data_IF_954036319932
#
_entry.id   IF_954036319932
#
_cell.length_a   1.000
_cell.length_b   1.000
_cell.length_c   1.000
_cell.angle_alpha   90.00
_cell.angle_beta   90.00
_cell.angle_gamma   90.00
#
_symmetry.space_group_name_H-M   'P 1'
#
loop_
_entity.id
_entity.type
_entity.pdbx_description
1 polymer ?
#
# COMPACT_ATOMS: atom_id res chain seq x y z
N UNK A 1 -14.70 -19.35 4.34
CA UNK A 1 -14.70 -18.09 3.97
C UNK A 1 -14.84 -16.65 4.54
N UNK A 2 -14.14 -15.93 4.57
CA UNK A 2 -14.71 -14.70 5.20
C UNK A 2 -16.13 -14.05 5.02
N UNK A 3 -17.14 -13.84 5.45
CA UNK A 3 -18.63 -13.09 4.73
C UNK A 3 -18.19 -11.66 4.42
N UNK A 4 -19.11 -11.35 3.11
CA UNK A 4 -18.69 -10.38 2.44
C UNK A 4 -19.02 -9.38 3.14
N UNK A 5 -20.48 -9.38 3.79
CA UNK A 5 -21.19 -8.38 4.68
C UNK A 5 -19.69 -8.23 5.85
N UNK A 6 -19.07 -8.99 6.58
CA UNK A 6 -18.19 -8.87 7.46
C UNK A 6 -17.01 -8.29 7.05
N UNK A 7 -16.55 -8.44 5.92
CA UNK A 7 -15.41 -7.43 5.13
C UNK A 7 -15.65 -6.11 5.10
N UNK A 8 -17.21 -5.85 4.60
CA UNK A 8 -17.71 -4.62 3.85
C UNK A 8 -17.39 -3.10 5.39
N UNK A 9 -18.35 -4.23 5.98
CA UNK A 9 -18.26 -3.56 8.00
C UNK A 9 -16.99 -3.55 8.25
N UNK A 10 -16.06 -4.35 7.93
CA UNK A 10 -14.65 -4.02 8.51
C UNK A 10 -14.28 -3.09 7.99
N UNK A 11 -14.55 -2.61 6.78
CA UNK A 11 -13.85 -1.11 5.68
C UNK A 11 -14.64 0.30 6.28
N UNK A 12 -15.70 0.00 6.54
CA UNK A 12 -16.40 1.31 7.09
C UNK A 12 -15.88 2.62 7.57
N UNK A 13 -14.80 2.14 8.63
CA UNK A 13 -13.92 3.38 9.21
C UNK A 13 -12.92 3.97 8.07
N UNK A 14 -12.46 3.61 7.01
CA UNK A 14 -12.23 3.92 6.28
C UNK A 14 -12.30 5.11 5.54
N UNK A 15 -13.99 5.52 5.73
CA UNK A 15 -14.87 6.57 4.88
C UNK A 15 -14.82 6.26 3.31
N UNK A 16 -14.78 5.37 2.83
CA UNK A 16 -14.85 5.45 1.34
C UNK A 16 -16.24 5.48 1.04
N UNK A 17 -16.41 6.04 -0.19
CA UNK A 17 -18.04 5.49 -0.96
C UNK A 17 -18.46 3.94 -0.93
N UNK A 18 -19.79 3.89 -0.07
CA UNK A 18 -20.44 2.49 0.07
C UNK A 18 -20.14 2.11 -1.63
N UNK A 19 -19.94 2.49 -2.89
CA UNK A 19 -19.85 1.30 -3.89
C UNK A 19 -17.72 0.96 -3.67
N UNK A 20 -17.36 1.79 -3.27
CA UNK A 20 -15.84 1.68 -3.68
C UNK A 20 -15.34 0.95 -2.72
N UNK A 21 -16.23 0.76 -0.84
CA UNK A 21 -16.18 -0.37 0.32
C UNK A 21 -16.61 -1.74 -1.04
N UNK A 22 -17.74 -2.09 -1.00
CA UNK A 22 -18.53 -3.28 -1.43
C UNK A 22 -17.04 -3.58 -2.95
N UNK A 23 -16.60 -2.58 -3.65
CA UNK A 23 -15.49 -3.33 -4.67
C UNK A 23 -14.34 -3.46 -3.88
N UNK A 24 -14.18 -2.83 -3.37
CA UNK A 24 -12.92 -3.50 -2.40
C UNK A 24 -12.81 -5.13 -1.53
N UNK A 25 -14.17 -4.73 -0.78
CA UNK A 25 -14.95 -5.96 -0.22
C UNK A 25 -14.22 -7.06 -1.05
N UNK A 26 -15.49 -7.08 -2.04
CA UNK A 26 -15.43 -7.83 -3.15
C UNK A 26 -13.96 -8.33 -3.60
N UNK A 27 -13.23 -7.30 -3.97
CA UNK A 27 -11.52 -7.40 -4.60
C UNK A 27 -11.04 -8.49 -3.69
N UNK A 28 -11.02 -7.89 -2.21
CA UNK A 28 -10.35 -8.50 -1.29
C UNK A 28 -10.59 -9.54 -1.24
N UNK A 29 -11.97 -10.70 -0.97
CA UNK A 29 -12.66 -11.65 -1.15
C UNK A 29 -11.92 -12.95 -2.03
N UNK A 30 -12.27 -12.09 -3.48
CA UNK A 30 -11.39 -12.74 -4.87
C UNK A 30 -10.12 -13.22 -4.73
N UNK A 31 -9.04 -12.12 -4.33
CA UNK A 31 -8.06 -12.55 -3.89
C UNK A 31 -7.40 -13.37 -3.24
N UNK A 32 -8.04 -13.24 -2.27
CA UNK A 32 -8.03 -14.53 -0.96
C UNK A 32 -8.47 -15.85 -1.37
N UNK A 33 -9.31 -15.92 -2.17
CA UNK A 33 -10.01 -17.27 -2.89
C UNK A 33 -9.22 -17.39 -4.08
N UNK A 34 -8.46 -16.41 -4.68
CA UNK A 34 -7.65 -17.04 -5.89
C UNK A 34 -6.09 -17.29 -5.98
N UNK A 35 -5.91 -16.33 -4.69
CA UNK A 35 -4.13 -16.58 -4.03
C UNK A 35 -3.66 -15.46 -5.46
N UNK A 36 -4.06 -14.85 -6.01
CA UNK A 36 -2.75 -14.54 -7.32
C UNK A 36 -3.54 -12.57 -7.50
N UNK A 37 -2.78 -12.09 -7.71
CA UNK A 37 -3.44 -10.37 -8.70
C UNK A 37 -3.42 -10.48 -9.73
N UNK A 38 -3.45 -11.83 -10.52
CA UNK A 38 -4.02 -11.20 -11.76
C UNK A 38 -5.26 -11.21 -12.25
N UNK A 39 -5.59 -9.79 -12.63
CA UNK A 39 -7.42 -9.81 -13.25
C UNK A 39 -7.70 -10.40 -14.15
N UNK A 40 -6.97 -11.01 -14.74
CA UNK A 40 -7.69 -12.13 -15.80
C UNK A 40 -8.46 -13.35 -15.11
N UNK A 41 -7.32 -13.68 -13.64
CA UNK A 41 -7.72 -14.69 -12.91
C UNK A 41 -8.76 -14.42 -12.02
N UNK A 42 -8.71 -12.82 -11.42
CA UNK A 42 -9.56 -12.61 -10.50
C UNK A 42 -10.85 -12.61 -11.08
N UNK A 43 -11.33 -12.08 -12.08
CA UNK A 43 -12.79 -11.54 -13.27
C UNK A 43 -13.49 -12.28 -13.15
N UNK A 44 -13.16 -13.96 -13.62
CA UNK A 44 -13.98 -14.43 -13.38
C UNK A 44 -14.87 -15.50 -11.96
N UNK A 45 -14.06 -14.94 -10.91
CA UNK A 45 -14.41 -15.79 -9.71
C UNK A 45 -14.94 -13.85 -8.67
N UNK A 46 -14.77 -13.26 -8.91
CA UNK A 46 -15.14 -11.95 -8.87
C UNK A 46 -17.17 -12.05 -8.19
N UNK A 47 -17.43 -11.46 -7.26
CA UNK A 47 -18.38 -11.73 -6.65
C UNK A 47 -19.48 -10.49 -6.89
N UNK A 48 -20.19 -10.95 -8.06
CA UNK A 48 -20.67 -9.60 -8.71
C UNK A 48 -21.52 -11.20 -10.12
N UNK A 49 -22.76 -10.56 -10.82
CA UNK A 49 -23.94 -10.95 -11.53
C UNK A 49 -23.21 -10.43 -13.09
N UNK A 50 -22.35 -9.88 -12.80
CA UNK A 50 -21.62 -9.30 -14.77
C UNK A 50 -20.91 -10.02 -14.93
N UNK A 51 -20.73 -10.12 -16.64
CA UNK A 51 -19.80 -11.12 -17.47
C UNK A 51 -18.56 -10.51 -16.68
N UNK A 52 -17.54 -11.63 -17.22
CA UNK A 52 -15.93 -11.70 -16.76
C UNK A 52 -15.47 -10.60 -16.70
N UNK A 53 -15.53 -10.38 -18.16
CA UNK A 53 -14.71 -9.10 -19.12
C UNK A 53 -15.26 -7.73 -18.42
N UNK A 54 -16.77 -7.22 -17.81
CA UNK A 54 -17.22 -6.58 -17.21
C UNK A 54 -16.07 -6.20 -15.71
N UNK A 55 -16.32 -7.18 -15.21
CA UNK A 55 -15.75 -7.20 -13.67
C UNK A 55 -14.43 -7.26 -14.02
N UNK A 56 -13.66 -7.53 -15.46
CA UNK A 56 -12.13 -6.94 -15.08
C UNK A 56 -12.11 -5.65 -15.58
N UNK A 57 -13.06 -4.91 -16.42
CA UNK A 57 -13.33 -3.58 -16.39
C UNK A 57 -13.14 -2.78 -14.71
N UNK A 58 -14.43 -3.29 -14.35
CA UNK A 58 -14.79 -2.44 -13.09
C UNK A 58 -13.58 -2.48 -12.38
N UNK A 59 -12.31 -3.57 -12.33
CA UNK A 59 -11.20 -3.83 -11.75
C UNK A 59 -10.52 -2.63 -11.54
N UNK A 60 -9.89 -2.91 -12.87
CA UNK A 60 -9.30 -1.92 -13.88
C UNK A 60 -9.67 -0.12 -13.53
N UNK A 61 -10.64 0.19 -13.40
CA UNK A 61 -10.92 1.30 -13.34
C UNK A 61 -11.04 1.73 -11.28
N UNK A 62 -11.34 0.81 -10.89
CA UNK A 62 -11.05 0.92 -9.78
C UNK A 62 -9.70 1.13 -9.12
N UNK A 63 -8.51 0.26 -9.48
CA UNK A 63 -7.04 0.06 -9.21
C UNK A 63 -6.02 1.67 -10.06
N UNK A 64 -6.98 2.34 -10.98
CA UNK A 64 -6.77 3.19 -11.61
C UNK A 64 -7.01 4.77 -10.75
N UNK A 65 -8.46 4.75 -10.39
CA UNK A 65 -9.23 5.95 -9.65
C UNK A 65 -9.01 5.95 -8.23
N UNK A 66 -8.41 4.84 -7.63
CA UNK A 66 -8.75 4.65 -6.22
C UNK A 66 -7.49 5.35 -5.84
N UNK A 67 -7.43 6.29 -5.37
CA UNK A 67 -6.42 6.97 -4.11
C UNK A 67 -6.81 6.37 -3.10
N UNK A 68 -5.26 5.79 -2.35
CA UNK A 68 -5.67 5.33 -1.23
C UNK A 68 -4.93 6.01 0.15
N UNK A 69 -5.05 6.94 0.91
CA UNK A 69 -4.03 7.87 1.82
C UNK A 69 -3.74 6.89 2.93
N UNK A 70 -2.47 6.45 2.46
CA UNK A 70 -1.12 5.72 3.72
C UNK A 70 -1.36 6.15 4.82
N UNK A 71 -1.40 7.27 5.05
CA UNK A 71 -1.72 7.74 6.73
C UNK A 71 -3.43 6.81 7.67
N UNK A 72 -4.23 6.93 6.54
CA UNK A 72 -5.47 6.10 7.37
C UNK A 72 -5.20 4.65 7.10
N UNK A 73 -4.92 4.26 5.97
CA UNK A 73 -4.82 2.76 6.08
C UNK A 73 -3.86 2.39 7.07
N UNK A 74 -2.53 3.20 7.73
CA UNK A 74 -1.74 2.58 8.54
C UNK A 74 -2.59 2.84 9.95
N UNK A 75 -3.43 3.84 9.77
CA UNK A 75 -4.05 3.62 11.17
C UNK A 75 -5.10 2.36 11.49
N UNK A 76 -5.86 2.23 9.81
CA UNK A 76 -7.02 1.02 9.91
C UNK A 76 -6.21 -0.16 10.32
N UNK A 77 -4.86 -0.44 9.91
CA UNK A 77 -3.98 -1.94 9.57
C UNK A 77 -3.59 -2.04 11.26
N UNK A 78 -3.32 -0.74 11.89
CA UNK A 78 -2.57 -0.85 13.56
C UNK A 78 -4.19 -1.51 14.34
N UNK A 79 -4.98 -1.21 14.04
CA UNK A 79 -6.88 -1.29 14.75
C UNK A 79 -6.59 -2.81 14.23
N UNK A 80 -6.70 -2.91 12.91
CA UNK A 80 -7.15 -4.87 12.35
C UNK A 80 -6.39 -5.47 13.23
N UNK A 81 -4.83 -5.00 13.03
CA UNK A 81 -4.08 -6.06 14.08
C UNK A 81 -3.97 -6.26 15.09
N UNK A 82 -5.01 -5.36 15.84
CA UNK A 82 -5.37 -5.54 17.58
C UNK A 82 -4.30 -5.11 18.36
N UNK A 83 -2.91 -4.74 18.24
CA UNK A 83 -2.11 -4.58 18.88
C UNK A 83 -1.71 -3.75 19.90
N UNK A 84 -2.03 -4.01 20.64
CA UNK A 84 -2.10 -2.78 22.05
C UNK A 84 -0.75 -2.15 22.12
N UNK A 85 -0.83 -0.97 22.80
CA UNK A 85 0.42 -0.29 22.90
C UNK A 85 1.24 -1.05 24.57
N UNK A 86 2.36 -1.06 24.75
CA UNK A 86 3.35 -0.28 23.16
C UNK A 86 3.78 -1.15 22.44
N UNK A 87 4.22 -0.41 21.16
CA UNK A 87 4.30 -1.57 20.05
C UNK A 87 5.61 -1.39 19.70
N UNK A 88 6.07 -2.49 19.16
CA UNK A 88 7.16 -3.13 18.79
C UNK A 88 7.08 -2.53 16.99
N UNK A 89 8.30 -2.01 16.86
CA UNK A 89 8.23 -1.32 15.41
C UNK A 89 9.39 -1.70 14.43
N UNK A 90 9.16 -2.59 13.43
CA UNK A 90 10.18 -2.70 12.68
C UNK A 90 10.17 -2.19 11.30
N UNK A 91 11.85 -1.66 11.13
CA UNK A 91 12.16 -0.77 9.51
C UNK A 91 13.15 -1.85 8.86
N UNK A 92 12.43 -2.23 7.64
CA UNK A 92 13.40 -3.21 7.05
C UNK A 92 13.21 -2.71 5.50
N UNK A 93 14.17 -2.45 4.49
CA UNK A 93 14.19 -2.28 3.25
C UNK A 93 14.19 -3.50 1.89
N UNK A 94 13.22 -3.45 1.20
CA UNK A 94 12.57 -4.17 0.54
C UNK A 94 13.02 -4.10 -1.19
N UNK A 95 13.12 -4.45 -1.97
CA UNK A 95 13.97 -4.63 -3.72
C UNK A 95 12.43 -5.49 -4.07
N UNK A 96 11.79 -5.06 -4.93
CA UNK A 96 10.69 -5.87 -5.57
C UNK A 96 11.61 -4.65 -7.03
N UNK A 97 11.53 -6.24 -7.84
CA UNK A 97 11.52 -6.07 -9.34
C UNK A 97 10.23 -6.08 -10.27
N UNK A 98 9.89 -5.13 -10.43
CA UNK A 98 8.26 -5.05 -11.77
C UNK A 98 9.16 -5.21 -12.58
N UNK A 99 9.49 -6.37 -13.73
CA UNK A 99 9.86 -6.51 -14.77
C UNK A 99 11.43 -5.78 -15.01
N UNK A 100 11.14 -4.91 -15.76
CA UNK A 100 13.17 -4.18 -15.45
C UNK A 100 12.91 -2.79 -14.73
N UNK A 101 12.37 -2.55 -14.08
CA UNK A 101 12.43 -1.54 -12.73
C UNK A 101 12.06 -2.36 -11.43
N UNK A 102 13.76 -1.49 -10.93
CA UNK A 102 13.53 -1.82 -9.70
C UNK A 102 13.39 -1.05 -8.53
N UNK A 103 12.14 -1.55 -7.71
CA UNK A 103 10.99 -0.45 -6.77
C UNK A 103 12.30 -0.87 -5.28
N UNK A 104 12.73 0.16 -5.01
CA UNK A 104 13.68 -0.05 -3.15
C UNK A 104 12.80 0.48 -2.72
N UNK A 105 12.03 0.45 -1.66
CA UNK A 105 10.88 0.34 -0.65
C UNK A 105 11.55 0.32 0.87
N UNK A 106 11.41 1.42 1.25
CA UNK A 106 11.73 1.62 2.67
C UNK A 106 10.05 1.46 3.36
N UNK A 107 10.17 0.23 3.94
CA UNK A 107 8.92 -0.45 4.88
C UNK A 107 8.59 -0.22 6.36
N UNK A 108 7.42 0.61 6.84
CA UNK A 108 7.79 0.24 8.72
C UNK A 108 6.54 -0.41 8.80
N UNK A 109 6.71 -1.40 10.06
CA UNK A 109 5.83 -2.55 10.50
C UNK A 109 5.73 -2.49 12.10
N UNK A 110 4.11 -2.85 12.00
CA UNK A 110 4.56 -3.37 13.22
C UNK A 110 4.82 -4.69 13.71
N UNK A 111 5.22 -5.38 14.80
CA UNK A 111 5.58 -6.49 14.87
C UNK A 111 4.88 -6.92 16.03
N UNK A 112 4.45 -7.74 15.78
CA UNK A 112 3.48 -8.78 16.67
C UNK A 112 3.25 -10.57 16.77
N UNK A 113 3.71 -11.00 17.48
CA UNK A 113 3.64 -12.59 17.33
C UNK A 113 4.21 -13.23 16.41
N UNK A 114 5.57 -12.63 16.56
CA UNK A 114 6.71 -13.00 15.45
C UNK A 114 6.31 -12.56 13.79
N UNK A 115 5.42 -11.95 13.84
CA UNK A 115 5.43 -11.80 12.57
C UNK A 115 4.93 -9.88 12.33
N UNK A 116 5.13 -9.64 11.34
CA UNK A 116 5.66 -7.92 10.51
C UNK A 116 4.47 -7.52 9.56
N UNK A 117 3.81 -7.02 10.60
CA UNK A 117 2.35 -6.57 9.66
C UNK A 117 2.97 -5.10 9.12
N UNK A 118 3.27 -4.62 7.67
CA UNK A 118 3.24 -3.79 7.01
C UNK A 118 2.10 -2.33 7.15
N UNK A 119 2.87 -1.51 7.80
CA UNK A 119 2.14 -0.48 7.78
C UNK A 119 1.79 1.28 6.88
N UNK A 120 3.44 1.55 6.73
CA UNK A 120 4.25 2.17 5.50
C UNK A 120 4.74 1.73 4.65
N UNK A 121 4.74 2.53 3.33
CA UNK A 121 6.14 2.16 2.50
C UNK A 121 6.41 3.25 2.01
N UNK A 122 7.50 3.48 1.39
CA UNK A 122 7.82 4.66 0.69
C UNK A 122 8.82 4.08 -0.16
N UNK A 123 9.34 4.61 -1.46
CA UNK A 123 10.23 4.74 -2.68
C UNK A 123 11.40 5.41 -2.10
N UNK A 124 12.30 5.02 -1.82
CA UNK A 124 13.69 5.33 -1.56
C UNK A 124 14.39 5.57 -2.82
N UNK A 125 14.93 7.24 -3.11
CA UNK A 125 15.43 7.19 -4.38
C UNK A 125 17.13 6.63 -4.68
N UNK A 126 16.65 6.65 -5.46
CA UNK A 126 18.47 6.11 -5.94
C UNK A 126 19.19 7.42 -6.09
N UNK A 127 20.14 7.70 -5.11
CA UNK A 127 20.78 8.37 -5.55
C UNK A 127 21.59 7.76 -6.64
N UNK A 128 22.10 8.89 -7.55
CA UNK A 128 22.51 9.26 -8.68
C UNK A 128 23.83 9.38 -8.28
N UNK A 129 24.98 7.91 -8.70
CA UNK A 129 26.32 7.98 -8.88
C UNK A 129 26.87 8.86 -9.79
N UNK A 130 27.05 10.30 -9.06
CA UNK A 130 27.33 11.06 -9.81
C UNK A 130 29.02 11.07 -10.43
N UNK A 131 28.98 9.58 -11.48
CA UNK A 131 30.75 10.22 -12.08
C UNK A 131 30.98 10.62 -12.99
N UNK A 132 31.21 11.80 -12.19
CA UNK A 132 32.04 13.13 -13.17
C UNK A 132 31.88 13.57 -14.20
N UNK A 133 30.36 14.16 -14.46
CA UNK A 133 30.43 15.22 -15.67
C UNK A 133 31.09 16.69 -14.92
N UNK A 134 31.76 17.01 -16.07
CA UNK A 134 32.27 18.46 -15.71
C UNK A 134 30.95 19.69 -15.25
N UNK A 135 31.13 19.93 -14.34
CA UNK A 135 30.12 21.02 -14.23
C UNK A 135 30.42 22.57 -14.93
N UNK A 136 29.29 22.56 -16.33
CA UNK A 136 29.33 23.69 -16.95
C UNK A 136 27.94 24.67 -16.44
N UNK A 137 28.48 25.68 -15.97
CA UNK A 137 27.36 26.51 -15.14
C UNK A 137 25.91 27.27 -15.87
N UNK A 138 25.34 26.81 -15.43
CA UNK A 138 24.03 27.77 -15.74
C UNK A 138 23.01 27.85 -14.86
N UNK A 139 22.60 29.03 -14.13
CA UNK A 139 21.44 28.48 -12.78
C UNK A 139 20.17 28.99 -13.25
N UNK A 140 18.96 29.13 -13.22
CA UNK A 140 17.99 29.59 -12.82
C UNK A 140 16.92 28.43 -11.27
N UNK A 141 16.67 28.93 -10.35
CA UNK A 141 15.37 28.66 -9.75
C UNK A 141 14.49 27.46 -9.80
N UNK A 142 14.35 26.76 -8.97
CA UNK A 142 13.10 26.73 -7.85
C UNK A 142 13.19 25.71 -7.07
N UNK A 143 13.24 25.67 -5.78
CA UNK A 143 13.33 25.34 -4.67
C UNK A 143 11.64 25.01 -4.32
N UNK A 144 11.50 23.00 -4.93
CA UNK A 144 9.79 23.05 -3.88
C UNK A 144 10.42 21.33 -3.01
N UNK A 145 11.20 21.06 -2.43
CA UNK A 145 11.36 20.39 -1.71
C UNK A 145 10.96 20.59 0.34
N UNK A 146 10.24 20.82 0.29
CA UNK A 146 9.73 21.22 1.12
C UNK A 146 8.31 20.28 2.15
N UNK A 147 8.65 19.71 3.25
CA UNK A 147 7.23 18.92 4.39
C UNK A 147 7.57 17.40 3.85
N UNK A 148 7.81 16.43 4.08
CA UNK A 148 7.64 15.46 5.20
C UNK A 148 8.48 15.02 5.94
N UNK A 149 8.78 16.16 7.10
CA UNK A 149 9.67 15.88 8.21
C UNK A 149 8.45 15.33 9.07
N UNK A 150 8.80 13.58 9.14
CA UNK A 150 8.22 13.28 10.46
C UNK A 150 8.92 12.80 11.30
N UNK A 151 9.18 13.14 12.61
CA UNK A 151 10.05 13.15 14.17
C UNK A 151 10.33 11.43 13.52
N UNK A 152 11.03 10.75 13.58
CA UNK A 152 11.78 9.35 14.27
C UNK A 152 12.35 9.23 15.37
N UNK A 153 11.81 9.62 16.76
CA UNK A 153 11.91 9.40 17.68
C UNK A 153 12.47 7.62 17.76
N UNK A 154 13.98 7.02 17.56
CA UNK A 154 14.15 6.42 18.13
C UNK A 154 14.60 6.46 19.44
N UNK A 155 13.74 5.62 20.39
CA UNK A 155 14.08 5.44 21.64
C UNK A 155 14.53 3.99 22.10
N UNK A 156 16.53 4.85 21.48
CA UNK A 156 16.89 3.22 21.91
C UNK A 156 17.08 3.07 23.49
N UNK A 157 16.76 1.82 23.96
CA UNK A 157 17.27 1.66 25.25
C UNK A 157 18.39 0.68 25.21
N UNK A 158 19.46 0.65 25.72
CA UNK A 158 20.33 -0.11 26.02
C UNK A 158 20.97 -1.96 25.57
#
# INVERSE_FOLDING_TARGET
MPDLHSIESALLPLGFNKARIKCLAAFLVALLARQSVCLTKIAPIFPTDAKPESAYKRLQRFLKDFELNLDQLARFLAVLCRVEPPWTLAIDRTNWKLGRLHLNLLMLSIVAEGVAFPLLWMPLAKKQKDSHVKVGKTGSSNNCTDDLNFPVIFSGRQ
#
